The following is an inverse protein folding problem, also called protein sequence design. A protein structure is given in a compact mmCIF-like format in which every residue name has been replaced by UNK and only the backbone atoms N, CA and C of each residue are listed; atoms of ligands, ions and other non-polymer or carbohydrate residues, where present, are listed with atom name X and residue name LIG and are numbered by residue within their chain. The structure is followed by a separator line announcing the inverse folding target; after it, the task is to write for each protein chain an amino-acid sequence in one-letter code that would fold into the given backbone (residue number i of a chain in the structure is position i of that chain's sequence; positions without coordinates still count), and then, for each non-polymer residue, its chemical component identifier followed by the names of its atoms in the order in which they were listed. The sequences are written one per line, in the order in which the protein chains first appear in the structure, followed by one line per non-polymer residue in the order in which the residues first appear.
data_IF_907396756495
#
_entry.id   IF_907396756495
#
_cell.length_a   1.000
_cell.length_b   1.000
_cell.length_c   1.000
_cell.angle_alpha   90.00
_cell.angle_beta   90.00
_cell.angle_gamma   90.00
#
_symmetry.space_group_name_H-M   'P 1'
#
loop_
_entity.id
_entity.type
_entity.pdbx_description
1 polymer ?
#
# COMPACT_ATOMS: atom_id res chain seq x y z
N UNK A 1 6.98 -21.37 -4.68
CA UNK A 1 7.03 -20.33 -4.58
C UNK A 1 8.15 -20.35 -3.63
N UNK A 2 9.65 -20.08 -3.88
CA UNK A 2 10.18 -20.21 -2.71
C UNK A 2 10.57 -18.71 -2.24
N UNK A 3 10.36 -19.24 -0.54
CA UNK A 3 10.36 -18.68 0.45
C UNK A 3 11.59 -17.92 1.41
N UNK A 4 11.89 -16.59 1.35
CA UNK A 4 13.44 -16.41 2.37
C UNK A 4 12.92 -15.79 3.83
N UNK A 5 13.68 -16.45 4.38
CA UNK A 5 13.87 -16.10 6.08
C UNK A 5 14.81 -14.40 6.11
N UNK A 6 14.43 -13.46 6.09
CA UNK A 6 14.79 -12.06 6.84
C UNK A 6 14.73 -11.80 8.34
N UNK A 7 15.76 -11.44 8.70
CA UNK A 7 15.18 -10.73 10.26
C UNK A 7 14.95 -9.19 9.29
N UNK A 8 14.06 -8.22 10.11
CA UNK A 8 13.98 -6.97 10.38
C UNK A 8 13.96 -5.88 11.38
N UNK A 9 14.12 -4.75 11.73
CA UNK A 9 13.54 -3.98 12.68
C UNK A 9 12.88 -3.29 12.03
N UNK A 10 11.64 -2.92 13.32
CA UNK A 10 10.65 -2.43 12.26
C UNK A 10 10.08 -1.11 13.33
N UNK A 11 9.11 -0.17 13.41
CA UNK A 11 8.67 0.57 14.47
C UNK A 11 7.61 -0.67 15.15
N UNK A 12 7.32 -0.31 16.77
CA UNK A 12 6.38 -1.00 17.05
C UNK A 12 4.85 -0.81 16.15
N UNK A 13 5.13 0.53 16.74
CA UNK A 13 3.19 0.59 15.88
C UNK A 13 2.96 -0.19 14.74
N UNK A 14 3.70 -0.57 14.02
CA UNK A 14 3.67 -1.14 12.37
C UNK A 14 3.39 -2.66 13.14
N UNK A 15 4.44 -3.13 13.90
CA UNK A 15 4.07 -4.54 14.90
C UNK A 15 2.78 -4.70 14.94
N UNK A 16 2.25 -3.80 15.83
CA UNK A 16 1.16 -3.67 16.81
C UNK A 16 0.18 -4.12 15.59
N UNK A 17 -0.11 -2.94 14.12
CA UNK A 17 -1.40 -2.88 13.23
C UNK A 17 -1.01 -4.20 12.90
N UNK A 18 0.23 -5.43 12.59
CA UNK A 18 0.49 -6.80 11.87
C UNK A 18 -0.48 -7.21 12.81
N UNK A 19 0.03 -7.34 14.57
CA UNK A 19 -0.73 -8.35 15.33
C UNK A 19 -2.10 -8.11 15.32
N UNK A 20 -2.84 -6.70 15.17
CA UNK A 20 -4.07 -6.60 15.49
C UNK A 20 -5.03 -7.03 14.14
N UNK A 21 -4.15 -7.06 12.88
CA UNK A 21 -4.70 -7.84 11.60
C UNK A 21 -5.07 -9.26 11.88
N UNK A 22 -3.59 -9.88 12.36
CA UNK A 22 -4.07 -11.31 12.63
C UNK A 22 -5.07 -11.42 13.50
N UNK A 23 -5.17 -10.99 14.69
CA UNK A 23 -5.86 -11.05 15.55
C UNK A 23 -7.42 -10.76 15.37
N UNK A 24 -7.84 -10.18 14.18
CA UNK A 24 -9.11 -9.67 13.48
C UNK A 24 -9.55 -10.89 12.52
N UNK A 25 -8.12 -11.48 12.28
CA UNK A 25 -8.73 -12.43 11.29
C UNK A 25 -8.59 -11.93 10.02
N UNK A 26 -8.40 -10.94 9.57
CA UNK A 26 -7.92 -9.65 8.40
C UNK A 26 -6.23 -10.30 7.74
N UNK A 27 -5.27 -11.43 8.49
CA UNK A 27 -4.14 -11.89 7.68
C UNK A 27 -4.00 -13.42 8.79
N UNK A 28 -3.57 -14.20 8.38
CA UNK A 28 -3.46 -15.73 8.87
C UNK A 28 -1.96 -15.67 9.73
N UNK A 29 -1.23 -14.66 9.50
CA UNK A 29 0.12 -14.47 10.31
C UNK A 29 0.32 -12.93 9.81
N UNK A 30 1.66 -12.79 10.94
CA UNK A 30 2.11 -11.61 10.70
C UNK A 30 3.24 -11.36 9.41
N UNK A 31 3.82 -12.44 9.37
CA UNK A 31 4.45 -12.69 7.84
C UNK A 31 3.14 -13.03 6.61
N UNK A 32 2.27 -13.65 6.33
CA UNK A 32 1.58 -13.36 5.17
C UNK A 32 1.21 -11.54 5.00
N UNK A 33 0.98 -10.76 6.37
CA UNK A 33 0.32 -9.26 6.58
C UNK A 33 1.47 -8.64 5.80
N UNK A 34 2.89 -8.85 6.69
CA UNK A 34 3.84 -8.03 6.02
C UNK A 34 4.07 -8.38 4.19
N UNK A 35 3.90 -9.79 4.18
CA UNK A 35 4.78 -10.47 2.26
C UNK A 35 3.55 -9.46 1.97
N UNK A 36 1.93 -9.48 1.89
CA UNK A 36 1.21 -9.05 0.86
C UNK A 36 1.25 -7.84 1.01
N UNK A 37 1.30 -6.75 2.48
CA UNK A 37 2.12 -5.33 2.40
C UNK A 37 3.09 -4.64 1.02
N UNK A 38 4.25 -5.65 1.43
CA UNK A 38 5.28 -5.71 0.70
C UNK A 38 4.67 -6.06 -1.02
N UNK A 39 4.40 -6.84 -1.28
CA UNK A 39 3.54 -6.95 -3.05
C UNK A 39 2.66 -6.41 -3.46
N UNK A 40 1.74 -5.64 -2.23
CA UNK A 40 1.15 -4.50 -2.97
C UNK A 40 1.74 -3.16 -3.10
N UNK A 41 2.73 -3.20 -2.17
CA UNK A 41 3.51 -1.96 -2.74
C UNK A 41 4.33 -2.29 -3.81
N UNK A 42 5.12 -2.96 -3.92
CA UNK A 42 6.06 -3.54 -5.75
C UNK A 42 4.94 -3.17 -6.34
N UNK A 43 3.87 -4.04 -6.19
CA UNK A 43 3.12 -3.82 -7.72
C UNK A 43 2.90 -2.94 -7.84
N UNK A 44 2.30 -1.35 -7.09
CA UNK A 44 2.13 -0.26 -7.48
C UNK A 44 3.42 0.30 -7.63
N UNK A 45 4.68 0.36 -6.92
CA UNK A 45 5.13 1.12 -7.96
C UNK A 45 5.89 0.53 -9.33
N UNK A 46 5.65 -0.80 -9.75
CA UNK A 46 5.63 -1.45 -11.21
C UNK A 46 4.60 -0.23 -11.60
N UNK A 47 3.27 -0.33 -11.45
CA UNK A 47 2.64 0.42 -12.36
C UNK A 47 3.00 1.71 -12.76
N UNK A 48 3.82 2.43 -11.66
CA UNK A 48 4.15 3.74 -11.60
C UNK A 48 5.02 3.82 -12.66
N UNK A 49 6.16 3.28 -12.53
CA UNK A 49 7.52 3.04 -13.42
C UNK A 49 6.92 2.73 -14.91
N UNK A 50 5.98 1.92 -14.94
CA UNK A 50 5.16 1.69 -16.42
C UNK A 50 4.66 2.64 -17.07
N UNK A 51 4.15 3.50 -16.45
CA UNK A 51 3.52 4.99 -17.35
C UNK A 51 4.64 5.61 -16.88
N UNK A 52 5.28 5.84 -16.25
CA UNK A 52 6.77 7.00 -16.36
C UNK A 52 7.56 6.45 -17.79
N UNK A 53 7.87 5.33 -17.75
CA UNK A 53 8.35 4.66 -18.90
C UNK A 53 7.72 5.09 -19.92
N UNK A 54 6.38 4.42 -20.30
CA UNK A 54 5.67 5.20 -21.68
C UNK A 54 5.83 6.45 -21.85
N UNK A 55 5.15 7.11 -20.83
CA UNK A 55 3.91 8.78 -21.31
C UNK A 55 5.45 10.07 -20.46
N UNK A 56 6.87 9.51 -19.59
CA UNK A 56 7.63 10.79 -19.07
C UNK A 56 6.84 10.51 -17.69
N UNK A 57 8.42 11.08 -16.53
CA UNK A 57 7.58 11.44 -15.52
C UNK A 57 6.15 12.18 -15.38
N UNK A 58 6.12 12.24 -14.12
CA UNK A 58 4.41 12.66 -13.57
C UNK A 58 5.40 14.12 -13.49
N UNK A 59 4.14 15.35 -13.82
CA UNK A 59 4.58 16.47 -13.16
C UNK A 59 3.65 16.73 -12.02
N UNK A 60 4.42 18.18 -11.04
CA UNK A 60 3.39 18.63 -10.28
C UNK A 60 1.97 18.34 -10.37
N UNK A 61 1.77 18.91 -11.38
CA UNK A 61 0.32 19.65 -11.47
C UNK A 61 -0.57 18.41 -11.92
N UNK A 62 -0.18 17.32 -12.53
CA UNK A 62 -0.79 16.23 -12.54
C UNK A 62 -1.12 15.32 -11.28
N UNK A 63 -0.05 15.52 -10.32
CA UNK A 63 -0.01 15.07 -9.08
C UNK A 63 -0.53 15.46 -7.99
N UNK A 64 -0.89 16.72 -7.97
CA UNK A 64 -2.09 17.88 -7.32
C UNK A 64 -3.33 17.28 -7.68
N UNK A 65 -3.38 17.20 -9.32
CA UNK A 65 -4.72 17.05 -9.53
C UNK A 65 -4.84 15.48 -9.48
N UNK A 66 -4.09 14.61 -9.32
CA UNK A 66 -4.43 13.26 -8.65
C UNK A 66 -4.84 13.32 -7.08
N UNK A 67 -4.30 14.11 -6.37
CA UNK A 67 -4.42 14.02 -4.86
C UNK A 67 -5.63 14.89 -4.61
N UNK A 68 -5.96 16.11 -4.90
CA UNK A 68 -7.28 16.40 -4.71
C UNK A 68 -8.89 15.86 -5.49
N UNK A 69 -8.78 15.04 -6.32
CA UNK A 69 -9.46 13.79 -7.41
C UNK A 69 -9.68 12.60 -6.01
N UNK A 70 -8.66 11.70 -4.98
CA UNK A 70 -8.33 11.00 -4.40
C UNK A 70 -9.56 11.55 -2.89
N UNK A 71 -8.83 12.94 -2.67
CA UNK A 71 -9.57 13.40 -1.39
C UNK A 71 -11.21 13.96 -1.47
N UNK A 72 -11.30 14.50 -2.86
CA UNK A 72 -12.84 14.39 -3.21
C UNK A 72 -13.40 13.22 -3.60
N UNK A 73 -13.34 12.07 -3.78
CA UNK A 73 -13.62 10.86 -3.56
C UNK A 73 -13.66 9.52 -2.23
N UNK A 74 -12.76 10.25 -1.67
CA UNK A 74 -12.82 9.90 -0.39
C UNK A 74 -14.02 10.45 0.75
N UNK A 75 -14.09 11.37 0.08
CA UNK A 75 -15.54 12.60 0.50
C UNK A 75 -16.68 12.15 0.38
N UNK A 76 -17.03 11.15 -0.67
CA UNK A 76 -18.56 10.55 -1.18
C UNK A 76 -18.58 9.55 -0.37
N UNK A 77 -17.85 8.57 -0.75
CA UNK A 77 -17.94 6.93 -0.22
C UNK A 77 -18.51 7.33 1.58
N UNK A 78 -17.67 8.32 2.33
CA UNK A 78 -18.18 8.10 3.74
C UNK A 78 -19.76 9.10 3.99
N UNK A 79 -20.32 9.80 2.83
CA UNK A 79 -21.75 10.16 2.83
C UNK A 79 -22.74 9.38 2.91
N UNK A 80 -22.50 8.10 1.76
CA UNK A 80 -23.43 7.19 1.64
C UNK A 80 -23.74 5.46 2.72
N UNK A 81 -22.94 5.70 4.14
CA UNK A 81 -23.14 5.15 5.01
C UNK A 81 -23.13 5.35 6.58
#
# INVERSE_FOLDING_TARGET
MATEKITVTVPAEVLESARAAVASGAAPSVSAYVSEAVRDRAARDRLVAAVESRWGPFDDEATDWARRIFESADGDSRRTR
#
